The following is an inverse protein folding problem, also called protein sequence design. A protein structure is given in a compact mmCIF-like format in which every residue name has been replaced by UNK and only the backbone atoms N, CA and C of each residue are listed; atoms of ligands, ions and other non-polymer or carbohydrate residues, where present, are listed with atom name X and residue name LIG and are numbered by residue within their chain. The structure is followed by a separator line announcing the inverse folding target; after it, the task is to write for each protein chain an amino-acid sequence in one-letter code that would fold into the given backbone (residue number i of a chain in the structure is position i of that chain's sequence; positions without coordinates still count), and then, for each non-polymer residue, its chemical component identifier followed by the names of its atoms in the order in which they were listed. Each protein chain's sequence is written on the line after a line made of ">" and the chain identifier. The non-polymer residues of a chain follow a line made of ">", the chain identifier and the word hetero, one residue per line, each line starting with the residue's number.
data_IF_400508250998
#
_entry.id   IF_400508250998
#
_cell.length_a   1.000
_cell.length_b   1.000
_cell.length_c   1.000
_cell.angle_alpha   90.00
_cell.angle_beta   90.00
_cell.angle_gamma   90.00
#
_symmetry.space_group_name_H-M   'P 1'
#
loop_
_entity.id
_entity.type
_entity.pdbx_description
1 polymer ?
#
# COMPACT_ATOMS: atom_id res chain seq x y z
N UNK A 1 -19.81 -27.41 5.08
CA UNK A 1 -19.32 -26.76 6.34
C UNK A 1 -19.96 -25.40 7.17
N UNK A 2 -20.11 -25.06 8.48
CA UNK A 2 -21.41 -24.52 9.02
C UNK A 2 -21.05 -22.80 8.66
N UNK A 3 -21.39 -22.09 8.28
CA UNK A 3 -21.62 -21.15 8.32
C UNK A 3 -20.53 -20.06 8.59
N UNK A 4 -20.77 -20.20 10.18
CA UNK A 4 -19.82 -19.62 10.89
C UNK A 4 -18.58 -20.09 10.70
N UNK A 5 -17.84 -21.20 10.96
CA UNK A 5 -16.45 -21.60 10.49
C UNK A 5 -16.31 -21.40 9.20
N UNK A 6 -16.84 -21.27 7.83
CA UNK A 6 -16.39 -20.35 6.92
C UNK A 6 -16.44 -18.99 6.69
N UNK A 7 -16.71 -18.34 7.57
CA UNK A 7 -16.82 -16.92 8.26
C UNK A 7 -15.59 -16.68 8.79
N UNK A 8 -15.15 -17.61 9.51
CA UNK A 8 -14.18 -17.25 10.80
C UNK A 8 -12.47 -17.37 10.06
N UNK A 9 -13.37 -18.37 9.19
CA UNK A 9 -12.09 -18.72 8.31
C UNK A 9 -11.50 -18.03 6.85
N UNK A 10 -12.31 -17.06 6.77
CA UNK A 10 -12.14 -15.63 5.61
C UNK A 10 -12.97 -16.79 4.49
N UNK A 11 -13.18 -17.36 4.36
CA UNK A 11 -13.77 -18.51 3.16
C UNK A 11 -15.14 -17.58 2.91
N UNK A 12 -15.02 -17.20 1.54
CA UNK A 12 -16.60 -16.29 1.05
C UNK A 12 -17.34 -17.80 0.39
N UNK A 13 -18.55 -17.64 0.09
CA UNK A 13 -19.28 -18.74 -0.35
C UNK A 13 -18.78 -18.61 -2.54
N UNK A 14 -18.89 -19.62 -2.71
CA UNK A 14 -18.55 -19.08 -3.98
C UNK A 14 -16.78 -19.12 -4.71
N UNK A 15 -15.80 -18.92 -3.31
CA UNK A 15 -14.62 -18.39 -3.39
C UNK A 15 -13.74 -19.85 -3.83
N UNK A 16 -12.81 -20.28 -4.86
CA UNK A 16 -11.41 -21.45 -4.85
C UNK A 16 -11.24 -21.24 -3.65
N UNK A 17 -11.28 -23.27 -3.16
CA UNK A 17 -10.16 -23.00 -1.90
C UNK A 17 -9.37 -24.76 -2.30
N UNK A 18 -8.22 -24.77 -1.39
CA UNK A 18 -7.52 -25.80 -2.02
C UNK A 18 -8.01 -27.12 -0.59
N UNK A 19 -8.28 -27.87 -0.67
CA UNK A 19 -8.59 -28.89 0.12
C UNK A 19 -6.89 -30.26 0.09
N UNK A 20 -6.61 -29.86 1.54
CA UNK A 20 -5.78 -30.81 1.93
C UNK A 20 -5.63 -31.81 2.71
N UNK A 21 -5.29 -33.52 2.84
CA UNK A 21 -5.80 -34.19 3.55
C UNK A 21 -4.65 -34.85 4.58
N UNK A 22 -4.81 -34.92 5.67
CA UNK A 22 -3.02 -35.36 6.27
C UNK A 22 -3.37 -35.73 7.81
N UNK A 23 -3.09 -37.10 8.27
CA UNK A 23 -3.42 -37.92 9.01
C UNK A 23 -4.96 -38.10 10.35
N UNK A 24 -5.73 -37.79 8.74
CA UNK A 24 -7.74 -37.66 8.76
C UNK A 24 -8.46 -36.56 9.46
N UNK A 25 -7.16 -35.65 8.69
CA UNK A 25 -8.13 -34.19 9.07
C UNK A 25 -8.13 -33.54 7.58
N UNK A 26 -8.67 -32.87 7.52
CA UNK A 26 -9.42 -32.09 5.80
C UNK A 26 -8.50 -30.70 6.25
N UNK A 27 -7.54 -30.11 5.81
CA UNK A 27 -7.71 -29.13 5.86
C UNK A 27 -8.40 -27.99 4.53
N UNK A 28 -8.93 -27.15 4.46
CA UNK A 28 -9.90 -26.13 3.88
C UNK A 28 -8.79 -24.44 3.79
N UNK A 29 -7.67 -24.47 2.88
CA UNK A 29 -7.02 -22.86 2.91
C UNK A 29 -7.93 -22.67 1.80
N UNK A 30 -7.98 -20.99 1.94
CA UNK A 30 -8.41 -19.70 0.86
C UNK A 30 -7.03 -20.00 -0.03
N UNK A 31 -7.87 -20.36 -1.68
CA UNK A 31 -6.27 -19.58 -2.30
C UNK A 31 -6.18 -18.24 -2.40
N UNK A 32 -5.81 -17.51 -1.57
CA UNK A 32 -5.21 -16.23 -2.14
C UNK A 32 -5.10 -15.96 -3.55
N UNK A 33 -5.48 -15.03 -4.12
CA UNK A 33 -4.97 -14.47 -5.22
C UNK A 33 -3.71 -14.43 -5.52
N UNK A 34 -3.55 -15.05 -6.67
CA UNK A 34 -2.05 -14.82 -7.20
C UNK A 34 -1.51 -13.85 -7.43
N UNK A 35 -0.43 -13.30 -6.80
CA UNK A 35 -0.12 -12.25 -7.59
C UNK A 35 0.46 -12.23 -9.08
N UNK A 36 -0.03 -13.10 -9.38
CA UNK A 36 0.43 -13.69 -11.14
C UNK A 36 -0.29 -13.41 -11.83
N UNK A 37 -1.38 -12.38 -11.65
CA UNK A 37 -2.15 -11.50 -12.40
C UNK A 37 -1.72 -10.26 -13.02
N UNK A 38 -0.77 -10.85 -14.32
CA UNK A 38 -0.06 -9.99 -14.58
C UNK A 38 -0.52 -8.23 -15.07
N UNK A 39 -0.21 -7.77 -14.19
CA UNK A 39 -1.34 -6.18 -14.61
C UNK A 39 -1.91 -5.72 -15.70
N UNK A 40 -2.65 -5.47 -15.85
CA UNK A 40 -3.77 -5.23 -16.97
C UNK A 40 -2.91 -4.30 -17.92
N UNK A 41 -2.70 -3.86 -19.28
CA UNK A 41 -2.07 -2.83 -19.81
C UNK A 41 -2.57 -1.20 -19.49
N UNK A 42 -3.87 -1.27 -19.09
CA UNK A 42 -4.75 -0.51 -18.59
C UNK A 42 -3.86 0.18 -16.85
N UNK A 43 -4.28 -1.19 -16.38
CA UNK A 43 -3.25 -0.59 -14.72
C UNK A 43 -1.41 0.01 -14.90
N UNK A 44 -1.12 -0.94 -15.59
CA UNK A 44 0.25 -0.32 -15.71
C UNK A 44 0.53 0.78 -16.67
N UNK A 45 -0.12 1.49 -16.84
CA UNK A 45 -0.93 2.68 -17.81
C UNK A 45 -0.69 4.03 -16.85
N UNK A 46 -1.44 3.38 -15.77
CA UNK A 46 -2.01 4.25 -14.44
C UNK A 46 -0.49 4.42 -13.58
N UNK A 47 0.06 3.23 -13.46
CA UNK A 47 1.23 2.84 -12.78
C UNK A 47 2.42 3.90 -13.46
N UNK A 48 2.77 3.44 -14.51
CA UNK A 48 4.01 4.27 -15.38
C UNK A 48 3.79 5.83 -15.64
N UNK A 49 2.04 6.15 -15.70
CA UNK A 49 1.45 7.69 -15.55
C UNK A 49 2.42 8.11 -13.97
N UNK A 50 1.94 7.14 -13.05
CA UNK A 50 2.29 7.84 -11.81
C UNK A 50 4.07 8.09 -11.49
N UNK A 51 4.77 7.03 -11.99
CA UNK A 51 6.00 6.68 -12.07
C UNK A 51 7.04 7.98 -12.84
N UNK A 52 6.10 8.67 -13.58
CA UNK A 52 6.49 9.45 -14.89
C UNK A 52 6.48 11.09 -14.28
N UNK A 53 5.36 11.13 -13.33
CA UNK A 53 5.21 12.47 -12.45
C UNK A 53 5.74 12.36 -11.35
N UNK A 54 6.23 11.35 -10.94
CA UNK A 54 7.10 11.24 -9.29
C UNK A 54 8.79 11.59 -10.21
N UNK A 55 8.89 11.28 -11.09
CA UNK A 55 10.28 11.22 -11.69
C UNK A 55 10.28 12.84 -12.10
N UNK A 56 9.79 14.01 -11.79
CA UNK A 56 9.85 15.02 -12.60
C UNK A 56 10.09 15.70 -11.10
N UNK A 57 9.70 15.34 -9.61
CA UNK A 57 9.54 15.25 -8.38
C UNK A 57 8.55 16.84 -8.16
N UNK A 58 8.63 17.09 -6.77
CA UNK A 58 9.98 17.42 -6.30
C UNK A 58 10.53 16.55 -5.65
N UNK A 59 12.24 16.67 -5.66
CA UNK A 59 13.35 16.23 -5.03
C UNK A 59 13.82 17.08 -4.06
N UNK A 60 14.09 16.89 -2.86
CA UNK A 60 14.50 17.33 -1.84
C UNK A 60 15.86 16.63 -1.37
N UNK A 61 17.31 17.87 -1.45
CA UNK A 61 18.63 16.85 -1.50
C UNK A 61 19.16 16.84 -3.10
N UNK A 62 20.19 16.41 -2.95
CA UNK A 62 21.07 15.14 -2.08
C UNK A 62 21.63 16.51 -0.84
N UNK A 63 21.65 15.49 0.44
CA UNK A 63 21.90 15.90 1.51
C UNK A 63 23.41 15.07 1.95
N UNK A 64 24.54 15.69 2.04
CA UNK A 64 25.71 15.18 2.28
C UNK A 64 26.01 14.28 3.75
N UNK A 65 25.06 15.00 4.61
CA UNK A 65 24.97 14.71 6.32
C UNK A 65 23.35 13.96 6.41
N UNK A 66 22.68 13.51 7.50
CA UNK A 66 22.02 12.97 8.13
C UNK A 66 21.50 14.84 8.68
N UNK A 67 22.46 15.34 9.38
CA UNK A 67 21.83 16.57 9.84
C UNK A 67 21.54 17.73 9.12
N UNK A 68 22.30 17.94 7.56
CA UNK A 68 21.30 18.84 6.72
C UNK A 68 20.40 18.41 6.11
N UNK A 69 19.63 16.83 6.13
CA UNK A 69 18.37 16.64 5.68
C UNK A 69 17.52 16.66 7.06
N UNK A 70 18.21 16.78 8.85
CA UNK A 70 17.05 17.37 9.47
C UNK A 70 16.60 18.69 9.68
N UNK A 71 17.55 19.35 9.65
CA UNK A 71 17.40 20.86 9.06
C UNK A 71 16.85 21.18 7.97
N UNK A 72 16.76 20.64 6.65
CA UNK A 72 15.62 20.63 6.02
C UNK A 72 14.75 20.45 6.59
N UNK A 73 14.01 19.18 7.00
CA UNK A 73 12.81 18.87 7.72
C UNK A 73 12.28 19.84 8.45
N UNK A 74 12.70 20.02 9.67
CA UNK A 74 12.79 21.12 10.58
C UNK A 74 12.70 22.46 9.93
N UNK A 75 13.05 23.13 8.89
CA UNK A 75 12.42 24.38 8.35
C UNK A 75 11.33 24.12 7.29
N UNK A 76 11.00 23.45 6.71
CA UNK A 76 9.91 22.65 5.99
C UNK A 76 8.42 22.87 7.13
N UNK A 77 8.40 21.95 8.14
CA UNK A 77 7.60 22.24 9.62
C UNK A 77 7.50 23.24 10.05
N UNK A 78 8.15 24.58 9.95
CA UNK A 78 8.45 25.94 10.74
C UNK A 78 7.51 26.41 9.63
N UNK A 79 7.91 26.44 8.43
CA UNK A 79 7.41 27.08 7.12
C UNK A 79 5.51 26.76 6.41
N UNK A 80 5.44 25.17 7.45
CA UNK A 80 4.02 24.68 6.94
C UNK A 80 3.71 25.10 8.37
N UNK A 81 3.86 25.66 9.36
CA UNK A 81 2.86 26.34 10.41
C UNK A 81 2.54 27.57 10.57
N UNK A 82 3.82 28.46 9.71
CA UNK A 82 3.26 29.84 9.63
C UNK A 82 2.56 30.08 8.52
N UNK A 83 2.50 28.88 7.39
CA UNK A 83 1.35 29.39 6.14
C UNK A 83 0.13 28.92 6.75
N UNK A 84 0.03 28.24 7.58
CA UNK A 84 -1.11 27.56 8.18
C UNK A 84 -1.87 29.02 8.97
N UNK A 85 -1.17 29.92 9.95
CA UNK A 85 -1.09 31.00 10.67
C UNK A 85 -1.49 31.89 9.80
N UNK A 86 -1.08 32.33 8.94
CA UNK A 86 -1.50 32.98 7.68
C UNK A 86 -2.52 33.12 7.22
N UNK A 87 -3.06 32.02 7.08
CA UNK A 87 -4.38 31.45 6.60
C UNK A 87 -5.73 31.06 7.62
N UNK A 88 -5.24 31.46 8.45
CA UNK A 88 -6.31 31.70 9.23
C UNK A 88 -6.31 33.02 10.55
N UNK A 89 -5.33 33.84 10.00
CA UNK A 89 -5.85 35.08 10.36
C UNK A 89 -6.83 36.02 9.33
N UNK A 90 -8.22 36.64 9.95
CA UNK A 90 -8.88 37.31 9.18
C UNK A 90 -8.56 38.68 8.41
#
# INVERSE_FOLDING_TARGET
>A
MPPQVQRRAGIKTGGRVEFRVSGGIINIIPKLPSADDEYTQEQRRVIDAGLAEAQEGPYYGPFETADQAIRFLNNEIRNRKASKRKTTKP
#
